data_IF_537507256446
#
_entry.id   IF_537507256446
#
_cell.length_a   1.000
_cell.length_b   1.000
_cell.length_c   1.000
_cell.angle_alpha   90.00
_cell.angle_beta   90.00
_cell.angle_gamma   90.00
#
_symmetry.space_group_name_H-M   'P 1'
#
loop_
_entity.id
_entity.type
_entity.pdbx_description
1 polymer ?
#
# COMPACT_ATOMS: atom_id res chain seq x y z
N UNK A 1 43.99 -7.23 0.26
CA UNK A 1 44.03 -8.47 -0.70
C UNK A 1 41.80 -8.09 -0.84
N UNK A 2 41.27 -7.73 -1.79
CA UNK A 2 40.26 -7.10 -2.13
C UNK A 2 38.86 -8.25 -1.57
N UNK A 3 39.82 -9.37 -1.78
CA UNK A 3 38.44 -10.31 -1.64
C UNK A 3 38.53 -10.91 -0.23
N UNK A 4 39.67 -10.86 0.85
CA UNK A 4 39.06 -10.82 2.05
C UNK A 4 38.58 -9.71 3.01
N UNK A 5 38.38 -8.83 2.38
CA UNK A 5 37.53 -7.40 2.22
C UNK A 5 36.15 -8.00 2.13
N UNK A 6 35.60 -8.20 0.78
CA UNK A 6 34.58 -8.99 0.96
C UNK A 6 34.17 -9.54 1.38
N UNK A 7 34.53 -10.65 1.65
CA UNK A 7 34.36 -11.89 2.43
C UNK A 7 33.84 -11.12 3.62
N UNK A 8 34.86 -10.18 4.42
CA UNK A 8 34.27 -9.46 6.13
C UNK A 8 33.23 -8.75 5.69
N UNK A 9 32.88 -8.18 4.71
CA UNK A 9 31.66 -7.52 4.20
C UNK A 9 30.60 -8.61 3.95
N UNK A 10 30.25 -9.07 3.72
CA UNK A 10 29.51 -10.48 3.47
C UNK A 10 28.92 -11.38 4.49
N UNK A 11 30.30 -11.53 5.47
CA UNK A 11 30.19 -12.08 6.82
C UNK A 11 29.55 -11.23 7.40
N UNK A 12 29.85 -9.83 8.07
CA UNK A 12 29.42 -9.24 8.81
C UNK A 12 27.48 -8.76 8.34
N UNK A 13 27.42 -8.42 7.09
CA UNK A 13 25.85 -8.38 7.08
C UNK A 13 25.40 -9.67 6.79
N UNK A 14 25.34 -11.16 6.87
CA UNK A 14 25.04 -12.34 7.25
C UNK A 14 24.85 -12.43 8.93
N UNK A 15 25.89 -11.77 9.25
CA UNK A 15 25.70 -11.88 10.90
C UNK A 15 24.96 -10.68 11.80
N UNK A 16 25.03 -9.56 11.14
CA UNK A 16 23.66 -8.71 11.40
C UNK A 16 22.39 -8.92 10.84
N UNK A 17 22.16 -9.58 9.93
CA UNK A 17 20.98 -10.13 9.54
C UNK A 17 20.36 -11.07 10.70
N UNK A 18 21.34 -12.01 10.51
CA UNK A 18 20.55 -13.24 11.82
C UNK A 18 20.40 -12.79 13.24
N UNK A 19 21.64 -12.11 13.63
CA UNK A 19 20.99 -10.98 15.04
C UNK A 19 20.26 -9.99 14.84
N UNK A 20 19.49 -9.48 13.99
CA UNK A 20 18.34 -8.70 13.80
C UNK A 20 17.07 -9.49 13.68
N UNK A 21 17.13 -10.44 13.34
CA UNK A 21 16.26 -11.85 13.18
C UNK A 21 15.71 -12.03 15.10
N UNK A 22 17.27 -12.45 15.28
CA UNK A 22 16.73 -13.60 16.58
C UNK A 22 16.27 -12.24 17.75
N UNK A 23 16.66 -10.68 17.65
CA UNK A 23 16.51 -9.56 18.30
C UNK A 23 14.59 -9.34 18.24
N UNK A 24 14.32 -9.31 16.91
CA UNK A 24 13.06 -9.21 16.49
C UNK A 24 11.68 -10.58 16.96
N UNK A 25 12.45 -11.47 16.80
CA UNK A 25 11.85 -12.43 17.28
C UNK A 25 11.75 -12.85 19.00
N UNK A 26 12.62 -12.53 19.40
CA UNK A 26 12.59 -12.35 21.03
C UNK A 26 11.44 -11.52 21.22
N UNK A 27 11.56 -9.85 20.74
CA UNK A 27 10.72 -8.80 20.71
C UNK A 27 9.04 -9.19 20.84
N UNK A 28 8.89 -10.02 19.63
CA UNK A 28 7.64 -10.92 19.30
C UNK A 28 7.18 -11.55 20.80
N UNK A 29 8.02 -12.47 21.03
CA UNK A 29 7.56 -13.63 21.77
C UNK A 29 7.40 -12.79 23.54
N UNK A 30 8.51 -11.93 23.38
CA UNK A 30 8.39 -11.24 24.88
C UNK A 30 6.88 -10.56 24.77
N UNK A 31 6.14 -9.52 23.51
CA UNK A 31 5.50 -9.13 23.55
C UNK A 31 4.09 -10.07 23.63
N UNK A 32 3.78 -10.73 23.32
CA UNK A 32 2.71 -12.25 23.27
C UNK A 32 2.94 -13.32 24.65
N UNK A 33 3.96 -12.90 25.57
CA UNK A 33 4.00 -13.41 26.84
C UNK A 33 3.57 -12.24 27.63
N UNK A 34 3.89 -11.05 27.74
CA UNK A 34 3.26 -10.22 28.50
C UNK A 34 2.35 -9.93 27.60
N UNK A 35 1.46 -9.82 27.01
CA UNK A 35 0.39 -9.96 26.14
C UNK A 35 -1.29 -10.15 27.76
N UNK A 36 -0.84 -11.07 28.01
CA UNK A 36 -2.03 -11.46 29.15
C UNK A 36 -2.29 -10.25 30.31
N UNK A 37 -1.26 -9.80 30.20
CA UNK A 37 -1.73 -8.62 31.78
C UNK A 37 -1.88 -6.93 30.63
N UNK A 38 -1.88 -7.69 29.23
CA UNK A 38 -2.97 -6.20 28.61
C UNK A 38 -4.02 -6.61 28.41
N UNK A 39 -4.33 -7.61 28.44
CA UNK A 39 -5.71 -8.04 28.07
C UNK A 39 -6.67 -7.53 29.98
N UNK A 40 -5.19 -7.31 30.61
CA UNK A 40 -6.57 -7.01 31.97
C UNK A 40 -6.81 -5.43 32.03
N UNK A 41 -6.01 -5.00 31.63
CA UNK A 41 -6.75 -3.31 30.92
C UNK A 41 -7.14 -2.99 29.64
N UNK A 42 -8.31 -3.56 29.03
CA UNK A 42 -8.83 -3.90 28.16
C UNK A 42 -9.02 -2.20 27.50
N UNK A 43 -9.65 -1.23 28.40
CA UNK A 43 -9.14 0.12 27.88
C UNK A 43 -8.13 0.50 27.23
N UNK A 44 -7.30 -0.02 27.58
CA UNK A 44 -5.59 0.73 26.76
C UNK A 44 -5.86 0.34 25.25
N UNK A 45 -6.83 -1.16 25.61
CA UNK A 45 -6.98 -2.01 23.94
C UNK A 45 -7.56 -1.20 23.40
N UNK A 46 -8.97 -0.62 24.11
CA UNK A 46 -9.71 0.22 23.46
C UNK A 46 -9.58 1.37 22.44
N UNK A 47 -8.66 2.38 23.37
CA UNK A 47 -8.44 3.52 23.13
C UNK A 47 -7.01 3.28 21.90
N UNK A 48 -6.22 2.31 22.12
CA UNK A 48 -5.69 2.29 20.78
C UNK A 48 -6.06 1.90 19.75
N UNK A 49 -7.18 0.81 19.48
CA UNK A 49 -8.20 0.36 18.64
C UNK A 49 -8.74 1.64 18.20
N UNK A 50 -9.27 2.75 18.58
CA UNK A 50 -9.73 3.84 18.32
C UNK A 50 -8.75 5.10 17.50
N UNK A 51 -7.37 4.70 18.14
CA UNK A 51 -6.08 5.88 17.26
C UNK A 51 -5.79 5.33 16.04
N UNK A 52 -6.11 3.71 16.17
CA UNK A 52 -5.12 3.05 14.90
C UNK A 52 -6.60 2.47 13.94
N UNK A 53 -7.50 2.05 14.63
CA UNK A 53 -8.98 1.83 13.46
C UNK A 53 -9.22 2.72 13.13
N UNK A 54 -10.18 3.51 14.20
CA UNK A 54 -11.10 4.73 13.55
C UNK A 54 -9.88 5.72 12.54
N UNK A 55 -8.83 6.44 12.85
CA UNK A 55 -8.60 7.46 12.23
C UNK A 55 -7.45 6.77 11.00
N UNK A 56 -7.69 5.39 10.57
CA UNK A 56 -7.12 4.49 9.27
C UNK A 56 -8.97 4.47 8.45
N UNK A 57 -10.15 4.96 9.11
CA UNK A 57 -11.50 4.52 8.52
C UNK A 57 -11.56 5.25 7.43
N UNK A 58 -11.04 7.03 7.25
CA UNK A 58 -11.19 7.59 5.86
C UNK A 58 -10.62 6.97 4.98
N UNK A 59 -9.05 6.61 5.12
CA UNK A 59 -8.15 6.12 4.22
C UNK A 59 -8.87 5.05 3.20
N UNK A 60 -9.24 3.78 3.98
CA UNK A 60 -10.28 2.52 4.01
C UNK A 60 -10.90 2.59 3.27
N UNK A 61 -12.15 3.41 3.46
CA UNK A 61 -13.48 3.56 2.74
C UNK A 61 -13.03 4.52 1.55
N UNK A 62 -12.45 5.67 1.76
CA UNK A 62 -12.43 5.88 0.08
C UNK A 62 -11.57 4.94 -0.32
N UNK A 63 -10.67 4.46 -0.20
CA UNK A 63 -9.73 3.57 -0.85
C UNK A 63 -10.48 2.48 -1.53
N UNK A 64 -11.13 2.05 -0.99
CA UNK A 64 -12.43 0.62 -1.32
C UNK A 64 -12.59 0.97 -2.14
N UNK A 65 -13.97 2.30 -1.87
CA UNK A 65 -14.75 3.21 -2.71
C UNK A 65 -13.66 2.95 -4.68
N UNK A 66 -12.92 3.91 -4.71
CA UNK A 66 -11.86 4.05 -6.21
C UNK A 66 -11.10 2.53 -6.17
N UNK A 67 -11.59 2.13 -5.81
CA UNK A 67 -10.55 0.93 -6.12
C UNK A 67 -11.82 -0.29 -6.71
N UNK A 68 -12.82 -0.02 -6.19
CA UNK A 68 -13.96 -0.97 -6.67
C UNK A 68 -14.36 -0.33 -7.90
N UNK A 69 -14.72 1.01 -8.30
CA UNK A 69 -15.30 1.55 -9.37
C UNK A 69 -14.14 1.61 -10.54
N UNK A 70 -12.82 1.30 -10.15
CA UNK A 70 -11.73 1.08 -10.70
C UNK A 70 -11.73 -0.67 -11.34
N UNK A 71 -12.48 -0.95 -10.33
CA UNK A 71 -12.53 -2.88 -10.71
C UNK A 71 -13.67 -2.98 -11.85
N UNK A 72 -14.98 -2.09 -11.42
CA UNK A 72 -16.15 -2.17 -12.18
C UNK A 72 -16.23 -1.70 -13.63
N UNK A 73 -15.71 -0.49 -14.00
CA UNK A 73 -15.45 -0.03 -15.43
C UNK A 73 -14.42 -0.77 -15.99
N UNK A 74 -13.18 -1.75 -15.92
CA UNK A 74 -12.45 -2.29 -16.46
C UNK A 74 -12.59 -3.73 -16.51
N UNK A 75 -13.51 -4.31 -15.43
CA UNK A 75 -14.21 -5.69 -15.35
C UNK A 75 -15.02 -5.73 -15.99
N UNK A 76 -15.77 -4.12 -16.68
CA UNK A 76 -17.39 -4.36 -17.60
C UNK A 76 -16.31 -4.43 -18.91
N UNK A 77 -15.51 -3.94 -19.48
CA UNK A 77 -14.53 -3.94 -20.81
C UNK A 77 -14.39 -4.97 -20.77
N UNK A 78 -13.42 -5.21 -20.08
CA UNK A 78 -12.92 -7.04 -20.41
C UNK A 78 -13.84 -8.14 -20.26
N UNK A 79 -14.89 -7.67 -19.58
CA UNK A 79 -15.75 -9.02 -19.96
C UNK A 79 -16.95 -8.93 -21.22
N UNK A 80 -17.13 -7.05 -21.63
CA UNK A 80 -17.85 -7.04 -23.03
C UNK A 80 -17.19 -7.91 -23.91
N UNK A 81 -15.84 -7.93 -23.88
CA UNK A 81 -14.91 -8.38 -25.08
C UNK A 81 -15.43 -10.05 -25.19
N UNK A 82 -15.93 -10.79 -24.08
CA UNK A 82 -16.46 -12.35 -24.24
C UNK A 82 -17.87 -12.37 -24.14
N UNK A 83 -18.65 -11.23 -24.25
CA UNK A 83 -19.97 -11.43 -23.91
C UNK A 83 -20.97 -11.54 -22.56
N UNK A 84 -19.85 -11.45 -21.68
CA UNK A 84 -20.13 -12.33 -20.02
C UNK A 84 -20.67 -10.66 -19.27
N UNK A 85 -21.06 -9.33 -19.38
CA UNK A 85 -20.94 -8.42 -18.93
C UNK A 85 -22.09 -8.70 -17.54
N UNK A 86 -22.78 -9.80 -17.72
CA UNK A 86 -23.87 -9.75 -16.50
C UNK A 86 -23.11 -10.74 -15.22
N UNK A 87 -21.97 -11.30 -15.45
CA UNK A 87 -20.59 -11.92 -14.26
C UNK A 87 -19.85 -10.29 -13.39
N UNK A 88 -19.79 -9.54 -13.87
CA UNK A 88 -18.86 -7.98 -13.95
C UNK A 88 -19.57 -8.09 -11.80
N UNK A 89 -20.34 -8.54 -11.55
CA UNK A 89 -20.79 -8.22 -10.26
C UNK A 89 -20.06 -9.43 -9.66
N UNK A 90 -19.87 -10.56 -9.69
CA UNK A 90 -19.25 -11.89 -9.50
C UNK A 90 -17.66 -11.35 -9.56
N UNK A 91 -16.80 -10.90 -10.56
CA UNK A 91 -15.81 -10.94 -10.72
C UNK A 91 -15.43 -9.82 -9.26
N UNK A 92 -15.84 -8.80 -9.60
CA UNK A 92 -15.63 -7.29 -8.66
C UNK A 92 -15.30 -8.05 -7.20
N UNK A 93 -17.00 -8.67 -6.63
CA UNK A 93 -17.00 -9.28 -5.11
C UNK A 93 -15.41 -10.15 -4.94
N UNK A 94 -15.56 -11.02 -5.91
CA UNK A 94 -14.60 -12.24 -5.44
C UNK A 94 -13.18 -11.72 -5.53
N UNK A 95 -12.84 -10.90 -6.90
CA UNK A 95 -11.49 -10.03 -6.47
C UNK A 95 -11.18 -9.14 -5.27
N UNK A 96 -12.41 -8.48 -4.70
CA UNK A 96 -12.09 -8.12 -3.36
C UNK A 96 -12.00 -8.56 -2.30
N UNK A 97 -13.14 -9.91 -2.22
CA UNK A 97 -13.18 -10.23 -1.24
C UNK A 97 -11.72 -10.97 -0.98
N UNK A 98 -11.41 -12.09 -1.70
CA UNK A 98 -10.17 -12.88 -1.72
C UNK A 98 -8.83 -12.42 -1.57
N UNK A 99 -8.66 -11.09 -2.77
CA UNK A 99 -7.30 -10.97 -3.08
C UNK A 99 -6.96 -8.82 -2.72
N UNK A 100 -7.71 -8.44 -3.41
CA UNK A 100 -7.22 -7.35 -3.01
C UNK A 100 -7.91 -6.73 -2.02
N UNK A 101 -8.87 -6.78 -1.12
CA UNK A 101 -9.16 -6.22 -0.07
C UNK A 101 -8.55 -6.20 1.28
N UNK A 102 -8.13 -7.66 1.66
CA UNK A 102 -6.95 -7.53 2.27
C UNK A 102 -5.51 -7.36 2.11
N UNK A 103 -5.09 -7.25 1.11
CA UNK A 103 -3.76 -7.08 0.84
C UNK A 103 -3.69 -5.81 1.10
N UNK A 104 -4.61 -4.55 -0.07
CA UNK A 104 -4.64 -3.49 -0.31
C UNK A 104 -5.16 -2.76 1.40
N UNK A 105 -5.97 -3.01 2.11
CA UNK A 105 -6.04 -2.43 3.54
C UNK A 105 -4.63 -3.11 4.62
N UNK A 106 -3.74 -3.99 4.24
CA UNK A 106 -2.96 -4.31 5.12
C UNK A 106 -1.89 -3.22 4.69
N UNK A 107 -1.19 -3.18 3.56
CA UNK A 107 -0.75 -1.82 3.18
C UNK A 107 -0.80 -0.78 3.28
N UNK A 108 -2.31 -0.50 3.07
CA UNK A 108 -2.50 1.09 3.68
C UNK A 108 -2.58 1.18 5.31
N UNK A 109 -2.77 0.49 5.88
CA UNK A 109 -2.80 0.03 7.68
C UNK A 109 -1.37 0.01 7.32
N UNK A 110 -0.76 -0.32 7.03
CA UNK A 110 0.85 -0.75 7.75
C UNK A 110 1.46 1.22 7.29
N UNK A 111 1.26 1.19 5.75
CA UNK A 111 1.83 2.53 5.40
C UNK A 111 1.58 3.73 6.94
N UNK A 112 0.14 3.90 7.33
CA UNK A 112 -0.38 4.81 7.87
C UNK A 112 -0.07 4.41 9.50
N UNK A 113 -1.22 3.80 9.74
CA UNK A 113 -0.83 3.09 11.27
C UNK A 113 0.61 2.46 11.79
N UNK A 114 1.32 1.93 11.19
CA UNK A 114 2.29 1.35 11.34
C UNK A 114 3.78 2.61 11.57
N UNK A 115 3.66 3.93 10.34
CA UNK A 115 4.73 4.58 10.70
C UNK A 115 4.02 5.18 11.65
N UNK A 116 2.84 5.59 11.92
CA UNK A 116 2.26 6.40 13.25
C UNK A 116 2.92 5.72 14.63
N UNK A 117 2.56 4.19 15.03
CA UNK A 117 3.07 3.78 16.27
C UNK A 117 4.89 3.77 16.37
N UNK A 118 5.40 2.93 15.13
CA UNK A 118 6.87 3.58 15.19
C UNK A 118 7.34 4.86 15.50
N UNK A 119 6.94 6.00 14.85
CA UNK A 119 7.33 7.27 15.52
C UNK A 119 6.70 7.54 17.26
N UNK A 120 5.42 7.44 17.32
CA UNK A 120 5.08 7.33 18.78
C UNK A 120 6.04 7.12 19.63
N UNK A 121 6.53 5.27 19.40
CA UNK A 121 7.21 4.48 20.78
C UNK A 121 8.99 4.81 20.11
N UNK A 122 9.07 5.30 18.94
CA UNK A 122 10.51 6.62 18.90
C UNK A 122 10.64 8.50 19.54
N UNK A 123 9.34 8.70 19.71
CA UNK A 123 9.41 9.63 20.53
C UNK A 123 9.67 9.61 21.56
N UNK A 124 8.84 8.77 22.19
CA UNK A 124 8.70 8.09 23.76
C UNK A 124 10.14 7.37 23.96
N UNK A 125 11.09 6.87 23.20
CA UNK A 125 12.59 6.50 23.72
C UNK A 125 13.37 7.30 23.01
N UNK A 126 13.25 8.73 22.52
CA UNK A 126 14.13 9.99 22.81
C UNK A 126 13.58 10.67 23.69
N UNK A 127 12.52 10.75 23.95
CA UNK A 127 11.46 11.79 25.19
C UNK A 127 11.99 10.86 26.86
N UNK A 128 13.19 9.80 26.90
CA UNK A 128 13.46 9.35 27.77
C UNK A 128 12.31 8.51 28.78
N UNK A 129 10.95 8.48 28.07
CA UNK A 129 9.40 8.07 28.75
C UNK A 129 9.96 6.57 29.08
N UNK A 130 10.35 5.59 28.03
CA UNK A 130 10.03 3.92 27.83
C UNK A 130 11.59 4.15 29.27
N UNK A 131 12.50 4.67 29.53
CA UNK A 131 13.44 4.53 30.64
C UNK A 131 12.60 4.90 31.94
N UNK A 132 12.29 5.66 31.92
CA UNK A 132 11.65 6.50 33.05
C UNK A 132 10.18 5.22 33.78
N UNK A 133 9.82 4.55 32.48
CA UNK A 133 8.85 3.80 33.09
C UNK A 133 9.35 2.51 33.68
N UNK A 134 10.74 1.92 33.16
CA UNK A 134 11.39 0.82 33.31
C UNK A 134 12.06 1.38 34.87
N UNK A 135 12.45 2.20 35.54
CA UNK A 135 12.94 3.29 36.77
C UNK A 135 11.90 2.76 37.58
N UNK A 136 10.66 3.05 37.06
CA UNK A 136 9.05 2.82 38.40
C UNK A 136 8.43 1.71 38.51
N UNK A 137 9.20 0.34 37.70
CA UNK A 137 9.17 -1.27 37.94
C UNK A 137 8.19 -1.53 37.03
N UNK A 138 7.68 -0.41 36.18
CA UNK A 138 6.40 -0.50 34.94
C UNK A 138 7.21 -1.44 34.05
N UNK A 139 6.53 -2.45 33.27
CA UNK A 139 7.44 -3.10 32.11
C UNK A 139 6.41 -2.53 31.07
N UNK A 140 7.19 -1.95 29.98
CA UNK A 140 7.22 -0.95 28.66
C UNK A 140 6.27 -1.99 27.93
N UNK A 141 7.04 -3.17 27.55
CA UNK A 141 6.26 -3.99 26.40
C UNK A 141 4.90 -4.17 26.62
N UNK A 142 4.45 -4.76 28.14
CA UNK A 142 2.96 -5.09 28.41
C UNK A 142 2.25 -3.56 28.67
N UNK A 143 2.76 -2.23 29.34
CA UNK A 143 1.97 -0.97 28.99
C UNK A 143 1.52 -0.64 27.53
N UNK A 144 2.89 -0.25 26.87
CA UNK A 144 2.66 0.40 25.45
C UNK A 144 2.79 -0.33 24.10
N UNK A 145 3.56 -1.34 23.66
CA UNK A 145 4.04 -2.30 22.85
C UNK A 145 2.55 -3.42 22.81
N UNK A 146 1.78 -4.15 23.60
CA UNK A 146 0.72 -5.04 23.64
C UNK A 146 -0.25 -4.72 23.24
N UNK A 147 -0.84 -3.33 24.05
CA UNK A 147 -2.12 -3.03 23.27
C UNK A 147 -2.20 -2.39 21.85
N UNK A 148 -0.64 -2.09 21.82
CA UNK A 148 -0.92 -1.37 20.37
C UNK A 148 -0.66 -2.38 18.93
N UNK A 149 -0.24 -3.90 19.19
CA UNK A 149 -0.11 -4.62 18.96
C UNK A 149 -1.44 -5.48 18.36
N UNK A 150 -2.38 -6.01 19.59
CA UNK A 150 -3.57 -6.44 19.59
C UNK A 150 -4.80 -5.65 18.79
N UNK A 151 -4.89 -3.95 18.81
CA UNK A 151 -5.29 -3.05 18.28
C UNK A 151 -5.14 -3.48 17.13
N UNK A 152 -3.84 -3.53 16.46
CA UNK A 152 -3.44 -3.85 15.14
C UNK A 152 -4.01 -5.52 14.62
N UNK A 153 -3.78 -6.41 15.19
CA UNK A 153 -4.85 -7.12 14.86
C UNK A 153 -5.94 -7.09 15.20
N UNK A 154 -6.80 -6.73 15.76
CA UNK A 154 -7.91 -6.77 15.08
C UNK A 154 -8.40 -5.90 14.56
N UNK A 155 -8.10 -4.71 14.38
CA UNK A 155 -8.12 -3.56 13.28
C UNK A 155 -8.60 -4.66 11.88
N UNK A 156 -7.18 -5.05 11.36
CA UNK A 156 -6.68 -5.43 10.41
C UNK A 156 -8.09 -6.22 9.33
N UNK A 157 -9.04 -7.65 10.66
CA UNK A 157 -9.93 -8.01 9.84
C UNK A 157 -11.47 -7.16 9.18
N UNK A 158 -11.56 -5.99 10.90
CA UNK A 158 -12.53 -5.07 10.27
C UNK A 158 -12.20 -3.77 9.69
N UNK A 159 -10.74 -4.07 9.00
CA UNK A 159 -11.16 -2.67 7.87
C UNK A 159 -11.11 -3.17 6.68
N UNK A 160 -10.26 -4.60 6.12
CA UNK A 160 -10.31 -5.21 5.38
C UNK A 160 -11.78 -5.76 4.98
N UNK A 161 -12.64 -6.14 5.75
CA UNK A 161 -14.18 -6.58 5.40
C UNK A 161 -15.18 -5.04 5.01
N UNK A 162 -14.40 -3.80 5.73
CA UNK A 162 -15.11 -2.83 5.48
C UNK A 162 -14.37 -2.59 4.22
N UNK A 163 -13.26 -2.27 3.76
CA UNK A 163 -12.89 -1.96 1.98
C UNK A 163 -13.34 -3.03 1.18
N UNK A 164 -13.41 -3.82 1.37
CA UNK A 164 -13.88 -4.70 0.25
C UNK A 164 -15.82 -4.80 0.36
N UNK A 165 -16.59 -4.14 1.39
CA UNK A 165 -17.88 -4.01 1.18
C UNK A 165 -17.92 -2.64 0.62
N UNK A 166 -17.00 -1.49 0.83
CA UNK A 166 -17.01 -0.60 -0.02
C UNK A 166 -16.57 -0.33 -0.64
N UNK A 167 -15.97 -1.25 -1.82
CA UNK A 167 -15.78 -1.94 -3.01
C UNK A 167 -16.30 -2.30 -4.12
N UNK A 168 -17.35 -3.11 -3.08
CA UNK A 168 -17.95 -3.86 -3.84
C UNK A 168 -19.58 -2.75 -4.52
N UNK A 169 -19.70 -1.91 -3.27
CA UNK A 169 -20.44 -0.49 -3.57
C UNK A 169 -19.92 0.16 -4.49
N UNK A 170 -18.82 0.42 -4.44
CA UNK A 170 -17.86 1.30 -6.02
C UNK A 170 -17.74 0.53 -7.23
N UNK A 171 -17.97 -1.12 -7.06
CA UNK A 171 -17.82 -1.68 -8.52
C UNK A 171 -19.44 -1.81 -9.14
N UNK A 172 -20.67 -1.52 -8.16
CA UNK A 172 -22.26 -1.46 -8.02
C UNK A 172 -22.15 -0.27 -9.17
N UNK A 173 -21.78 1.12 -8.24
CA UNK A 173 -22.48 2.48 -8.85
C UNK A 173 -21.20 2.53 -9.99
N UNK A 174 -20.59 2.06 -10.49
CA UNK A 174 -19.72 2.22 -12.00
C UNK A 174 -20.45 0.80 -12.95
N UNK A 175 -20.74 0.03 -12.53
CA UNK A 175 -21.43 -1.09 -13.09
C UNK A 175 -23.04 -1.02 -13.24
N UNK A 176 -23.85 -0.90 -12.72
CA UNK A 176 -24.97 -0.99 -13.01
C UNK A 176 -25.12 0.61 -12.93
N UNK A 177 -25.37 1.74 -12.02
CA UNK A 177 -25.76 2.91 -12.22
C UNK A 177 -25.04 3.81 -13.26
N UNK A 178 -24.07 3.72 -13.60
CA UNK A 178 -23.09 4.47 -14.45
C UNK A 178 -23.13 3.64 -16.43
N UNK A 179 -22.92 2.52 -16.04
CA UNK A 179 -22.69 1.77 -17.37
C UNK A 179 -24.26 1.22 -17.40
N UNK A 180 -24.78 0.87 -16.66
CA UNK A 180 -26.67 0.15 -17.36
C UNK A 180 -26.27 -1.55 -17.56
N UNK A 181 -25.41 -2.09 -16.36
CA UNK A 181 -25.28 -3.69 -16.15
C UNK A 181 -26.84 -3.68 -15.37
N UNK A 182 -27.81 -4.79 -15.76
CA UNK A 182 -28.91 -5.06 -15.34
C UNK A 182 -28.33 -5.38 -13.08
N UNK A 183 -29.50 -4.63 -12.97
CA UNK A 183 -29.35 -4.71 -11.77
C UNK A 183 -29.40 -6.03 -10.96
N UNK A 184 -30.47 -6.71 -10.94
CA UNK A 184 -30.95 -8.11 -10.52
C UNK A 184 -29.85 -9.22 -10.64
N UNK A 185 -29.31 -9.15 -12.53
CA UNK A 185 -28.51 -9.92 -12.78
C UNK A 185 -26.82 -9.89 -11.81
N UNK A 186 -26.66 -8.30 -11.61
CA UNK A 186 -25.25 -8.24 -10.62
C UNK A 186 -25.48 -8.97 -9.35
N UNK A 187 -26.74 -8.64 -8.73
CA UNK A 187 -27.05 -9.01 -7.16
C UNK A 187 -27.07 -10.67 -7.61
N UNK A 188 -27.70 -10.99 -8.13
CA UNK A 188 -28.24 -12.48 -8.14
C UNK A 188 -26.54 -13.60 -8.66
N UNK A 189 -26.23 -13.42 -9.62
CA UNK A 189 -24.35 -13.57 -9.72
C UNK A 189 -23.84 -13.46 -8.92
N UNK A 190 -23.40 -12.58 -8.46
CA UNK A 190 -22.63 -12.28 -7.21
C UNK A 190 -22.85 -13.38 -5.75
N UNK A 191 -24.27 -13.28 -5.22
CA UNK A 191 -24.85 -13.74 -4.08
C UNK A 191 -24.77 -15.69 -5.03
N UNK A 192 -24.49 -16.07 -6.08
CA UNK A 192 -24.54 -17.56 -6.54
C UNK A 192 -22.92 -17.81 -6.53
N UNK A 193 -22.11 -17.07 -6.97
CA UNK A 193 -20.80 -17.02 -6.90
C UNK A 193 -19.98 -16.66 -5.58
N UNK A 194 -20.13 -15.94 -4.40
CA UNK A 194 -19.31 -16.10 -3.03
C UNK A 194 -20.65 -16.53 -1.74
N UNK A 195 -19.88 -17.88 -2.34
CA UNK A 195 -20.16 -19.10 -0.81
C UNK A 195 -19.21 -18.88 0.00
N UNK A 196 -20.10 -19.08 1.54
CA UNK A 196 -19.42 -18.76 2.67
C UNK A 196 -18.60 -19.94 3.08
N UNK A 197 -18.46 -21.46 1.92
CA UNK A 197 -17.64 -22.13 2.25
C UNK A 197 -16.92 -22.90 1.67
N UNK A 198 -17.50 -22.12 0.25
CA UNK A 198 -16.57 -23.12 -1.07
C UNK A 198 -15.70 -22.25 -1.64
N UNK A 199 -15.44 -20.90 -1.07
CA UNK A 199 -14.43 -20.34 -1.69
C UNK A 199 -13.11 -20.42 -1.61
N UNK A 200 -12.82 -21.24 -0.99
CA UNK A 200 -11.07 -21.78 -0.78
C UNK A 200 -10.72 -22.81 -2.26
N UNK A 201 -11.91 -23.33 -3.19
CA UNK A 201 -11.50 -24.23 -3.99
C UNK A 201 -12.13 -24.12 -5.33
N UNK A 202 -11.97 -22.65 -6.00
CA UNK A 202 -11.91 -22.66 -7.28
C UNK A 202 -10.88 -22.08 -7.94
N UNK A 203 -9.75 -22.66 -8.56
CA UNK A 203 -8.46 -21.82 -8.86
C UNK A 203 -8.83 -21.32 -10.50
N UNK A 204 -9.51 -22.17 -11.06
CA UNK A 204 -9.16 -22.02 -12.27
C UNK A 204 -9.86 -21.17 -13.17
N UNK A 205 -10.52 -20.16 -12.63
CA UNK A 205 -11.31 -18.81 -13.64
C UNK A 205 -10.55 -17.85 -13.02
N UNK A 206 -9.37 -17.53 -12.30
CA UNK A 206 -8.94 -16.60 -11.19
C UNK A 206 -7.52 -15.85 -12.09
N UNK A 207 -7.22 -17.28 -12.42
CA UNK A 207 -5.15 -17.29 -13.35
C UNK A 207 -5.51 -15.96 -14.54
N UNK A 208 -6.38 -15.94 -15.18
CA UNK A 208 -5.96 -15.48 -16.23
C UNK A 208 -6.54 -13.88 -16.56
N UNK A 209 -7.04 -13.30 -15.38
CA UNK A 209 -7.40 -12.20 -14.98
C UNK A 209 -6.70 -11.21 -13.69
N UNK A 210 -5.90 -12.22 -13.16
CA UNK A 210 -4.67 -11.89 -12.20
C UNK A 210 -3.65 -11.28 -13.37
N UNK A 211 -3.18 -12.39 -14.08
CA UNK A 211 -2.29 -11.31 -15.17
C UNK A 211 -2.55 -9.82 -15.95
N UNK A 212 -3.70 -9.57 -15.98
CA UNK A 212 -3.91 -8.06 -17.15
C UNK A 212 -4.26 -7.45 -15.90
N UNK A 213 -4.84 -7.58 -14.72
CA UNK A 213 -5.32 -7.06 -13.27
C UNK A 213 -3.76 -6.21 -12.92
N UNK A 214 -2.72 -7.69 -12.68
CA UNK A 214 -0.99 -6.91 -12.18
C UNK A 214 -0.58 -6.31 -12.82
N UNK A 215 -0.67 -6.45 -14.57
CA UNK A 215 -0.17 -5.48 -15.16
C UNK A 215 -0.38 -3.98 -15.40
N UNK A 216 -1.58 -3.92 -15.37
CA UNK A 216 -2.61 -2.89 -16.01
C UNK A 216 -2.72 -1.94 -14.66
N UNK A 217 -2.74 -2.20 -13.85
CA UNK A 217 -3.54 -1.49 -12.58
C UNK A 217 -2.67 -2.04 -11.24
N UNK A 218 -2.55 -2.97 -10.60
CA UNK A 218 -2.16 -3.45 -9.53
C UNK A 218 -0.25 -2.95 -9.27
N UNK A 219 -0.06 -3.11 -10.43
CA UNK A 219 1.96 -2.64 -10.87
C UNK A 219 1.87 -1.05 -10.45
N UNK A 220 1.18 -0.23 -11.98
CA UNK A 220 1.58 0.66 -11.27
C UNK A 220 1.22 1.66 -9.30
N UNK A 221 -0.35 1.03 -9.51
CA UNK A 221 -1.16 1.53 -8.24
C UNK A 221 0.01 1.59 -7.14
N UNK A 222 -0.12 -0.06 -6.94
CA UNK A 222 0.79 -0.78 -5.48
C UNK A 222 2.29 -0.25 -5.56
N UNK A 223 3.04 0.03 -6.67
CA UNK A 223 4.20 0.63 -6.74
C UNK A 223 4.05 2.52 -6.56
N UNK A 224 3.31 2.76 -6.65
CA UNK A 224 3.12 4.19 -6.41
C UNK A 224 2.76 4.47 -4.20
N UNK A 225 1.76 3.18 -4.02
CA UNK A 225 1.68 3.26 -2.87
C UNK A 225 2.88 2.87 -1.76
N UNK A 226 3.74 1.70 -2.45
CA UNK A 226 5.05 1.65 -1.46
C UNK A 226 6.05 2.61 -1.68
N UNK A 227 6.08 3.06 -2.78
CA UNK A 227 6.84 4.40 -3.06
C UNK A 227 6.64 5.77 -2.22
N UNK A 228 4.76 6.48 -2.20
CA UNK A 228 4.32 7.15 -1.23
C UNK A 228 4.96 6.75 0.19
N UNK A 229 4.84 5.53 0.99
CA UNK A 229 4.87 4.71 1.85
C UNK A 229 6.27 5.28 2.45
N UNK A 230 7.24 4.65 1.37
CA UNK A 230 8.92 4.30 2.08
C UNK A 230 9.72 5.83 1.34
N UNK A 231 9.47 6.34 -0.26
CA UNK A 231 10.35 7.59 -0.49
C UNK A 231 9.73 8.65 -0.47
N UNK A 232 8.11 8.55 -0.20
CA UNK A 232 7.58 10.11 0.68
C UNK A 232 7.85 10.43 1.45
N UNK A 233 8.07 9.20 2.41
CA UNK A 233 7.56 9.20 3.66
C UNK A 233 9.26 9.89 4.11
N UNK A 234 10.09 9.22 3.69
CA UNK A 234 11.70 9.53 3.77
C UNK A 234 11.97 11.16 3.58
N UNK A 235 11.33 11.56 2.22
CA UNK A 235 11.89 12.87 1.80
C UNK A 235 10.76 13.68 2.87
N UNK A 236 10.28 13.23 2.75
CA UNK A 236 9.13 14.42 4.17
C UNK A 236 10.02 14.32 5.60
N UNK A 237 10.34 13.46 6.07
CA UNK A 237 11.10 13.11 7.07
C UNK A 237 12.37 13.86 6.90
N UNK A 238 13.12 14.09 6.18
CA UNK A 238 14.42 14.38 5.71
C UNK A 238 14.38 15.71 5.53
N UNK A 239 13.36 16.30 4.77
CA UNK A 239 12.90 17.82 4.61
C UNK A 239 12.47 18.68 5.89
N UNK A 240 11.46 17.98 6.59
CA UNK A 240 10.92 18.32 7.77
C UNK A 240 12.13 18.31 9.58
N UNK A 241 12.92 17.67 9.28
CA UNK A 241 14.38 17.51 10.04
C UNK A 241 15.07 18.09 9.16
N UNK A 242 15.13 19.24 8.06
CA UNK A 242 16.27 20.05 7.85
C UNK A 242 15.39 21.41 8.63
N UNK A 243 14.57 21.28 8.39
CA UNK A 243 13.29 22.51 8.60
C UNK A 243 13.85 22.56 10.27
N UNK A 244 13.49 21.55 11.03
CA UNK A 244 13.52 21.73 12.87
C UNK A 244 14.74 21.96 13.22
N UNK A 245 16.28 21.86 12.14
CA UNK A 245 17.24 22.18 12.82
C UNK A 245 18.07 23.33 11.73
N UNK A 246 17.09 23.92 11.97
CA UNK A 246 16.90 25.31 10.99
C UNK A 246 18.40 25.75 9.57
N UNK A 247 18.47 24.01 8.99
CA UNK A 247 19.23 24.09 7.90
C UNK A 247 18.90 25.21 6.56
N UNK A 248 17.23 25.01 6.06
CA UNK A 248 16.73 25.64 5.62
C UNK A 248 16.86 27.04 5.49
N UNK A 249 16.43 28.02 7.00
CA UNK A 249 16.78 28.94 6.80
C UNK A 249 18.15 29.55 7.33
N UNK A 250 19.28 28.57 7.33
CA UNK A 250 20.64 28.89 7.05
C UNK A 250 20.95 28.91 5.39
N UNK A 251 20.29 28.19 4.99
CA UNK A 251 20.74 28.01 3.11
C UNK A 251 20.34 29.65 2.53
N UNK A 252 18.97 30.37 3.19
CA UNK A 252 18.32 31.34 2.86
C UNK A 252 18.99 32.65 3.50
N UNK A 253 19.65 32.33 5.00
CA UNK A 253 20.71 33.53 4.85
C UNK A 253 22.40 33.25 4.32
N UNK A 254 22.25 32.20 3.66
CA UNK A 254 23.61 32.30 2.63
C UNK A 254 23.12 32.75 1.65
N UNK A 255 22.17 33.55 0.96
CA UNK A 255 21.54 33.47 -0.34
C UNK A 255 21.84 31.90 -1.28
N UNK A 256 21.50 31.29 -0.34
CA UNK A 256 21.35 29.69 -1.60
C UNK A 256 19.66 30.04 -1.65
N UNK A 257 19.14 29.41 -2.50
CA UNK A 257 17.94 28.84 -3.03
C UNK A 257 17.61 27.86 -2.87
N UNK A 258 16.63 27.67 -1.51
CA UNK A 258 16.48 26.24 -0.69
C UNK A 258 15.84 24.86 -1.97
N UNK A 259 14.74 25.94 -2.97
CA UNK A 259 13.72 25.44 -3.53
C UNK A 259 14.58 24.50 -4.58
N UNK A 260 15.88 25.62 -5.46
CA UNK A 260 16.45 25.15 -6.33
C UNK A 260 17.53 24.03 -6.02
N UNK A 261 18.06 24.19 -4.93
CA UNK A 261 19.31 23.38 -4.34
C UNK A 261 18.57 21.81 -3.33
N UNK A 262 17.30 21.87 -2.86
CA UNK A 262 16.67 20.31 -2.26
C UNK A 262 15.65 19.68 -2.96
N UNK A 263 14.93 21.12 -3.19
CA UNK A 263 13.56 20.68 -3.68
C UNK A 263 13.32 19.91 -4.49
N UNK A 264 14.37 20.59 -6.11
CA UNK A 264 14.10 20.61 -7.51
C UNK A 264 14.86 19.30 -7.46
N UNK A 265 16.14 18.85 -7.28
CA UNK A 265 16.61 17.17 -7.49
C UNK A 265 15.45 16.40 -6.79
N UNK A 266 15.27 16.34 -6.21
CA UNK A 266 14.49 15.61 -5.29
C UNK A 266 13.14 15.49 -6.49
N UNK A 267 12.57 16.25 -6.63
CA UNK A 267 11.54 16.32 -7.66
C UNK A 267 11.58 15.28 -8.31
N UNK A 268 12.45 15.78 -9.14
CA UNK A 268 13.16 15.11 -10.62
C UNK A 268 13.24 13.34 -10.15
N UNK A 269 13.80 13.60 -9.21
CA UNK A 269 14.41 12.21 -8.59
C UNK A 269 13.06 11.22 -8.24
N UNK A 270 12.33 11.72 -8.13
CA UNK A 270 11.00 10.79 -7.34
C UNK A 270 10.37 10.52 -8.96
N UNK A 271 9.73 11.64 -9.62
CA UNK A 271 9.03 11.88 -11.05
C UNK A 271 9.28 10.54 -11.59
N UNK A 272 11.04 10.57 -12.44
CA UNK A 272 11.66 9.54 -13.24
C UNK A 272 11.82 7.99 -12.14
N UNK A 273 12.07 8.06 -11.21
CA UNK A 273 12.20 6.63 -10.29
C UNK A 273 10.78 5.88 -10.28
N UNK A 274 9.97 6.87 -10.54
CA UNK A 274 8.32 5.93 -10.02
C UNK A 274 7.80 4.91 -11.57
N UNK A 275 8.13 5.34 -13.10
CA UNK A 275 8.09 4.88 -14.30
C UNK A 275 8.61 3.43 -14.12
N UNK A 276 9.77 3.62 -13.18
CA UNK A 276 11.05 2.75 -13.37
C UNK A 276 10.42 1.44 -12.40
N UNK A 277 10.33 2.00 -11.39
CA UNK A 277 9.79 1.17 -10.07
C UNK A 277 8.97 0.42 -10.75
N UNK A 278 7.72 0.93 -11.39
CA UNK A 278 6.54 0.40 -11.98
C UNK A 278 6.80 -0.81 -13.04
N UNK A 279 7.76 -0.07 -14.09
CA UNK A 279 7.81 -1.29 -15.09
C UNK A 279 8.67 -2.25 -14.11
N UNK A 280 9.67 -2.53 -13.42
CA UNK A 280 10.39 -3.59 -12.65
C UNK A 280 9.14 -4.15 -12.07
N UNK A 281 8.32 -3.66 -10.94
CA UNK A 281 7.06 -4.46 -10.41
C UNK A 281 6.30 -4.96 -11.79
N UNK A 282 6.01 -4.67 -12.75
CA UNK A 282 5.45 -5.39 -13.66
C UNK A 282 6.24 -6.83 -14.13
N UNK A 283 7.12 -6.15 -14.56
CA UNK A 283 8.42 -7.38 -15.13
C UNK A 283 8.50 -8.37 -14.03
N UNK A 284 8.44 -8.03 -12.74
CA UNK A 284 8.74 -9.24 -11.45
C UNK A 284 7.61 -9.98 -11.79
N UNK A 285 6.51 -8.83 -12.08
CA UNK A 285 5.03 -9.68 -11.54
C UNK A 285 4.75 -10.71 -12.67
N UNK A 286 5.46 -10.39 -14.14
CA UNK A 286 4.75 -11.56 -14.95
C UNK A 286 6.13 -13.04 -14.88
N UNK A 287 7.20 -12.86 -14.66
CA UNK A 287 8.16 -13.18 -13.98
C UNK A 287 7.13 -14.40 -12.64
N UNK A 288 7.31 -13.44 -11.91
CA UNK A 288 6.14 -14.81 -10.85
C UNK A 288 4.91 -15.72 -11.34
N UNK A 289 4.24 -14.64 -12.59
CA UNK A 289 2.97 -15.39 -12.91
C UNK A 289 3.45 -16.50 -14.10
N UNK A 290 4.89 -16.29 -14.57
CA UNK A 290 5.47 -17.56 -15.75
C UNK A 290 5.71 -18.69 -14.83
N UNK A 291 6.47 -18.46 -13.44
CA UNK A 291 7.13 -19.64 -12.36
C UNK A 291 5.58 -20.38 -11.72
N UNK A 292 4.79 -19.77 -11.48
CA UNK A 292 3.60 -20.21 -11.08
C UNK A 292 2.38 -21.18 -12.13
N UNK A 293 2.53 -20.29 -13.41
CA UNK A 293 1.79 -21.40 -14.38
C UNK A 293 2.23 -22.21 -15.21
N UNK A 294 3.31 -22.02 -15.75
CA UNK A 294 4.41 -22.59 -16.47
C UNK A 294 5.47 -23.84 -15.73
N UNK A 295 5.53 -23.56 -14.32
CA UNK A 295 6.66 -24.42 -14.12
C UNK A 295 5.69 -25.11 -12.58
N UNK A 296 5.12 -23.94 -11.86
CA UNK A 296 4.03 -25.15 -11.11
C UNK A 296 2.59 -25.79 -11.33
N UNK A 297 2.43 -25.11 -12.36
CA UNK A 297 1.00 -25.40 -12.58
C UNK A 297 1.11 -26.58 -14.35
N UNK A 298 2.02 -25.99 -14.72
CA UNK A 298 2.71 -27.06 -15.58
C UNK A 298 2.03 -26.77 -17.19
N UNK A 299 1.30 -25.38 -17.22
CA UNK A 299 1.11 -24.64 -18.70
C UNK A 299 1.83 -24.38 -19.41
N UNK A 300 1.78 -24.72 -21.05
CA UNK A 300 2.43 -24.78 -21.93
C UNK A 300 3.32 -23.49 -22.42
N UNK A 301 4.63 -23.36 -22.15
CA UNK A 301 5.49 -22.16 -21.81
C UNK A 301 5.11 -21.03 -23.32
N UNK A 302 5.11 -22.23 -24.80
CA UNK A 302 4.39 -21.31 -25.94
C UNK A 302 3.29 -20.82 -25.76
N UNK A 303 2.07 -21.66 -24.88
CA UNK A 303 0.99 -21.22 -24.76
C UNK A 303 0.80 -20.22 -23.87
N UNK A 304 1.15 -19.84 -22.84
CA UNK A 304 1.81 -18.69 -22.21
C UNK A 304 2.13 -17.83 -22.91
N UNK A 305 3.28 -17.66 -23.43
CA UNK A 305 3.63 -16.52 -24.12
C UNK A 305 2.90 -15.72 -25.18
N UNK A 306 2.20 -17.02 -26.38
CA UNK A 306 1.29 -16.84 -26.89
C UNK A 306 0.42 -15.97 -26.50
N UNK A 307 -0.38 -16.71 -25.36
CA UNK A 307 -1.50 -16.06 -25.10
C UNK A 307 -1.28 -14.64 -24.20
N UNK A 308 -0.23 -14.14 -23.42
CA UNK A 308 0.09 -12.82 -23.34
C UNK A 308 0.05 -11.94 -24.06
N UNK A 309 0.83 -12.29 -25.01
CA UNK A 309 1.27 -11.50 -26.84
C UNK A 309 0.04 -11.02 -27.02
N UNK A 310 -1.25 -11.69 -27.37
CA UNK A 310 -2.71 -11.77 -28.03
C UNK A 310 -3.20 -11.09 -26.82
N UNK A 311 -3.21 -10.99 -25.45
CA UNK A 311 -3.66 -10.23 -24.51
C UNK A 311 -3.56 -8.62 -24.60
N UNK A 312 -2.31 -8.72 -24.68
CA UNK A 312 -1.02 -7.42 -23.98
C UNK A 312 -0.95 -6.54 -25.22
N UNK A 313 -1.83 -5.16 -25.13
CA UNK A 313 -1.20 -4.28 -26.64
C UNK A 313 -0.63 -3.64 -26.05
N UNK A 314 0.67 -3.03 -26.87
CA UNK A 314 1.31 -1.85 -26.36
C UNK A 314 0.88 -0.58 -25.80
N UNK A 315 0.45 0.10 -26.62
CA UNK A 315 -0.61 1.11 -26.65
C UNK A 315 -1.38 1.31 -25.55
N UNK A 316 -2.15 0.45 -25.65
CA UNK A 316 -3.51 0.71 -24.54
C UNK A 316 -3.30 -0.26 -23.11
N UNK A 317 -1.62 -1.03 -22.98
CA UNK A 317 -1.71 -1.60 -21.85
C UNK A 317 -0.42 -0.72 -21.41
N UNK A 318 0.37 -1.11 -21.85
CA UNK A 318 2.10 -0.48 -21.84
C UNK A 318 2.25 0.60 -21.32
N UNK A 319 1.76 1.57 -22.39
CA UNK A 319 1.79 2.75 -22.56
C UNK A 319 0.41 3.52 -21.81
N UNK A 320 -0.31 3.14 -21.46
CA UNK A 320 -1.31 4.01 -20.42
C UNK A 320 -0.54 3.45 -18.90
N UNK A 321 -0.07 2.37 -18.75
CA UNK A 321 0.92 2.15 -17.19
C UNK A 321 1.63 2.89 -17.21
N UNK A 322 2.61 3.64 -18.21
CA UNK A 322 3.77 4.07 -18.09
C UNK A 322 3.35 5.80 -17.60
N UNK A 323 2.07 6.33 -18.11
CA UNK A 323 1.45 7.48 -18.49
C UNK A 323 0.93 7.72 -17.03
N UNK A 324 0.15 6.69 -16.50
CA UNK A 324 -0.07 6.75 -14.95
C UNK A 324 0.78 6.59 -14.05
N UNK A 325 2.04 5.86 -14.42
CA UNK A 325 3.25 5.89 -13.21
C UNK A 325 3.57 7.19 -12.98
N UNK A 326 3.91 8.09 -14.31
CA UNK A 326 4.63 9.32 -14.48
C UNK A 326 3.67 10.58 -13.91
N UNK A 327 2.09 10.36 -13.75
CA UNK A 327 1.69 11.06 -12.92
C UNK A 327 1.51 10.91 -11.68
N UNK A 328 1.44 9.76 -11.00
CA UNK A 328 1.87 8.93 -9.60
C UNK A 328 2.78 9.28 -8.90
N UNK A 329 4.40 9.48 -10.07
CA UNK A 329 5.24 9.96 -9.64
C UNK A 329 5.12 11.80 -9.25
N UNK A 330 4.70 12.49 -10.09
CA UNK A 330 4.44 13.98 -9.83
C UNK A 330 3.83 14.22 -8.50
N UNK A 331 2.33 13.87 -8.37
CA UNK A 331 1.28 13.88 -7.32
C UNK A 331 2.28 13.41 -6.08
N UNK A 332 2.78 12.28 -6.26
CA UNK A 332 3.25 12.20 -4.69
C UNK A 332 4.50 12.36 -4.14
N UNK A 333 5.36 12.90 -5.10
CA UNK A 333 6.40 13.97 -4.92
C UNK A 333 5.95 15.14 -4.56
N UNK A 334 5.40 15.78 -5.39
CA UNK A 334 4.98 17.19 -4.66
C UNK A 334 4.23 17.75 -2.89
N UNK A 335 3.67 16.38 -3.07
CA UNK A 335 2.84 15.80 -1.79
C UNK A 335 4.05 15.81 -0.37
N UNK A 336 4.89 15.21 -0.98
CA UNK A 336 5.64 14.66 0.35
C UNK A 336 6.85 15.69 0.50
N UNK A 337 7.06 16.76 -0.80
CA UNK A 337 8.18 18.09 -1.26
C UNK A 337 7.58 18.74 0.40
N UNK A 338 6.18 19.15 -0.45
CA UNK A 338 5.06 20.35 0.10
C UNK A 338 5.05 20.01 1.56
N UNK A 339 4.27 18.51 2.23
CA UNK A 339 4.70 18.47 3.80
C UNK A 339 5.59 18.46 4.53
N UNK A 340 6.84 17.97 4.11
CA UNK A 340 8.14 18.12 4.17
C UNK A 340 8.68 19.78 4.81
N UNK A 341 8.50 20.71 3.58
CA UNK A 341 8.62 21.88 3.32
C UNK A 341 7.87 22.59 4.50
N UNK A 342 6.42 22.22 4.49
CA UNK A 342 5.47 23.54 5.65
C UNK A 342 5.61 22.37 7.17
N UNK A 343 6.00 21.62 7.03
CA UNK A 343 6.42 20.97 8.66
C UNK A 343 6.53 21.94 10.04
N UNK A 344 6.16 22.01 10.58
CA UNK A 344 6.45 22.71 12.19
C UNK A 344 7.59 22.15 12.68
N UNK A 345 8.28 23.11 13.11
CA UNK A 345 9.75 22.53 13.36
C UNK A 345 9.96 22.12 14.76
N UNK A 346 9.43 20.71 15.03
CA UNK A 346 9.32 20.03 15.98
C UNK A 346 9.58 19.01 15.54
N UNK A 347 9.76 17.62 16.67
CA UNK A 347 9.72 16.29 16.51
C UNK A 347 8.39 15.77 15.72
N UNK A 348 7.64 16.30 17.04
CA UNK A 348 6.18 15.82 16.62
C UNK A 348 5.56 16.52 15.08
N UNK A 349 5.89 17.43 14.71
CA UNK A 349 5.86 18.27 13.50
C UNK A 349 6.27 17.39 12.30
N UNK A 350 7.00 16.82 12.03
CA UNK A 350 7.76 15.90 11.20
C UNK A 350 7.38 14.99 11.14
N UNK A 351 7.03 14.10 12.29
CA UNK A 351 6.34 12.68 12.02
C UNK A 351 4.75 12.84 12.14
N UNK A 352 4.00 14.02 12.48
CA UNK A 352 2.34 14.66 11.72
C UNK A 352 2.74 14.36 10.16
N UNK A 353 3.45 15.75 9.76
CA UNK A 353 3.60 15.91 8.40
C UNK A 353 4.36 14.10 7.77
N UNK A 354 5.23 13.40 8.11
CA UNK A 354 5.51 12.04 7.52
C UNK A 354 3.96 11.02 7.53
N UNK A 355 3.37 11.52 8.05
CA UNK A 355 1.52 10.16 8.28
C UNK A 355 0.68 11.26 7.38
N UNK A 356 0.37 12.43 7.50
CA UNK A 356 -0.09 12.95 6.54
C UNK A 356 0.63 13.17 5.21
N UNK A 357 1.61 13.32 4.16
CA UNK A 357 1.92 12.37 3.38
C UNK A 357 2.33 11.47 2.51
N UNK A 358 1.64 10.48 3.46
CA UNK A 358 1.15 8.81 3.00
C UNK A 358 -0.31 8.89 2.62
N UNK A 359 -0.81 9.42 3.84
CA UNK A 359 -2.09 9.43 3.25
C UNK A 359 -3.07 10.30 2.25
N UNK A 360 -2.57 11.30 2.42
CA UNK A 360 -2.72 12.18 0.84
C UNK A 360 -1.97 11.50 -0.04
N UNK A 361 -0.99 10.72 -0.44
CA UNK A 361 -0.53 10.81 -1.38
C UNK A 361 -1.44 9.57 -1.70
N UNK A 362 -1.54 8.52 -0.77
CA UNK A 362 -2.26 7.11 -1.23
C UNK A 362 -3.63 7.56 -1.89
N UNK A 363 -4.87 8.66 -0.98
CA UNK A 363 -6.09 8.95 -1.70
C UNK A 363 -6.09 10.04 -3.01
N UNK A 364 -4.90 10.74 -3.17
CA UNK A 364 -4.47 11.04 -4.53
C UNK A 364 -4.21 9.89 -5.69
N UNK A 365 -3.34 8.98 -5.36
CA UNK A 365 -2.63 8.36 -6.45
C UNK A 365 -4.52 6.94 -6.65
N UNK A 366 -5.23 7.01 -5.64
CA UNK A 366 -6.16 5.88 -5.82
C UNK A 366 -7.21 7.18 -7.01
N UNK A 367 -7.69 8.21 -6.31
CA UNK A 367 -8.23 9.50 -7.05
C UNK A 367 -7.77 9.05 -8.32
N UNK A 368 -6.86 9.32 -8.48
CA UNK A 368 -6.03 9.66 -9.96
C UNK A 368 -6.09 8.89 -11.02
N UNK A 369 -5.74 7.51 -10.37
CA UNK A 369 -6.02 6.28 -10.95
C UNK A 369 -7.36 6.06 -11.72
N UNK A 370 -8.39 6.34 -10.64
CA UNK A 370 -9.55 6.24 -11.46
C UNK A 370 -10.07 7.34 -12.32
N UNK A 371 -9.54 8.53 -12.59
CA UNK A 371 -9.65 9.58 -13.29
C UNK A 371 -9.17 9.39 -14.54
N UNK A 372 -8.16 8.60 -14.53
CA UNK A 372 -6.77 8.61 -15.58
C UNK A 372 -7.32 7.70 -16.17
N UNK A 373 -7.87 6.33 -15.94
CA UNK A 373 -8.55 5.22 -16.10
C UNK A 373 -9.83 5.22 -16.99
N UNK A 374 -11.04 6.08 -16.25
CA UNK A 374 -12.14 6.26 -16.69
C UNK A 374 -11.77 7.47 -18.40
N UNK A 375 -10.40 8.37 -18.66
CA UNK A 375 -10.20 9.11 -19.37
C UNK A 375 -9.89 7.94 -20.51
N UNK A 376 -8.70 6.82 -20.30
CA UNK A 376 -7.78 6.41 -21.18
C UNK A 376 -8.75 5.58 -22.14
N UNK A 377 -9.99 4.87 -21.47
CA UNK A 377 -10.79 3.60 -21.40
C UNK A 377 -12.61 4.66 -22.59
N UNK A 378 -12.44 6.06 -21.83
CA UNK A 378 -13.57 6.67 -23.47
C UNK A 378 -13.04 6.96 -24.40
N UNK A 379 -11.83 6.64 -24.36
CA UNK A 379 -11.22 7.01 -26.02
C UNK A 379 -10.91 5.77 -26.93
N UNK A 380 -11.84 4.74 -26.63
CA UNK A 380 -11.99 3.08 -27.19
C UNK A 380 -13.13 2.58 -27.52
#
# INVERSE_FOLDING_TARGET
MPAVNAIKGIGHRTINAVWRIGVATRFFMLTLTHSGSGFRRFHLIIKELFSTGVMSLIIIIVAGLFVGMVLGLQGYETLKRYGSESALGSMVALSLVRELGPVVAALLFASRAGSAMTAEIGLMRATEQISAMEMMAVNPIARIVAPRFWAGVISMPLLAALFSAVGVFGGYLVGVVQIGVDEGSFWSQMQAAVDFREDYGSESALGSMVALSLVRELGPVVAALLFASRAGSAMTAEIGLMRATEQISAMEMMAVNPIARIVAPRFWAGVISMPLLAALFSAVGVFGGYLVGVVQIGVDEGSFWSQMQAAVDFREDILNGVIKSFAFGIVVTVIALFEGYDAPPTAEGVSGATTRTVVTSSLAILMLDFVLTAIMFRGT
#
